data_IF_919014125903
#
_entry.id   IF_919014125903
#
_cell.length_a   1.000
_cell.length_b   1.000
_cell.length_c   1.000
_cell.angle_alpha   90.00
_cell.angle_beta   90.00
_cell.angle_gamma   90.00
#
_symmetry.space_group_name_H-M   'P 1'
#
loop_
_entity.id
_entity.type
_entity.pdbx_description
1 polymer ?
#
# COMPACT_ATOMS: atom_id res chain seq x y z
N UNK A 1 -26.71 -18.79 0.83
CA UNK A 1 -26.78 -19.52 2.04
C UNK A 1 -25.55 -19.53 2.51
N UNK A 2 -25.54 -19.11 3.89
CA UNK A 2 -24.39 -18.74 4.68
C UNK A 2 -23.29 -19.36 4.73
N UNK A 3 -23.29 -20.74 4.85
CA UNK A 3 -22.38 -21.78 4.73
C UNK A 3 -21.38 -21.90 3.70
N UNK A 4 -22.40 -21.35 2.13
CA UNK A 4 -21.22 -21.40 1.13
C UNK A 4 -20.35 -19.95 1.09
N UNK A 5 -21.07 -18.87 1.77
CA UNK A 5 -20.23 -17.86 1.96
C UNK A 5 -19.25 -18.29 2.89
N UNK A 6 -18.92 -18.66 4.31
CA UNK A 6 -18.52 -18.87 5.08
C UNK A 6 -17.01 -19.65 4.32
N UNK A 7 -17.49 -21.17 3.31
CA UNK A 7 -16.84 -21.91 2.98
C UNK A 7 -15.78 -21.22 2.01
N UNK A 8 -16.20 -20.13 1.31
CA UNK A 8 -15.84 -19.01 0.36
C UNK A 8 -14.72 -18.10 0.81
N UNK A 9 -15.05 -17.67 2.28
CA UNK A 9 -14.29 -16.74 2.56
C UNK A 9 -12.97 -17.71 3.30
N UNK A 10 -13.38 -18.84 3.69
CA UNK A 10 -12.34 -19.53 4.33
C UNK A 10 -11.43 -20.25 3.23
N UNK A 11 -11.43 -20.53 1.78
CA UNK A 11 -11.02 -20.81 0.63
C UNK A 11 -9.69 -19.38 0.57
N UNK A 12 -10.26 -18.17 0.46
CA UNK A 12 -9.82 -16.84 -0.26
C UNK A 12 -8.61 -16.65 0.87
N UNK A 13 -9.32 -16.86 2.45
CA UNK A 13 -8.15 -16.94 3.24
C UNK A 13 -6.65 -18.03 3.13
N UNK A 14 -7.42 -19.15 3.02
CA UNK A 14 -6.14 -20.24 2.30
C UNK A 14 -5.29 -19.86 1.65
N UNK A 15 -5.97 -18.95 0.13
CA UNK A 15 -5.32 -18.66 -0.66
C UNK A 15 -4.67 -17.59 -0.76
N UNK A 16 -4.80 -16.49 0.08
CA UNK A 16 -3.83 -15.27 0.50
C UNK A 16 -2.61 -15.97 1.66
N UNK A 17 -2.69 -16.71 2.02
CA UNK A 17 -1.82 -17.30 3.26
C UNK A 17 -0.75 -18.00 2.33
N UNK A 18 -1.27 -19.02 0.90
CA UNK A 18 -0.47 -19.30 0.29
C UNK A 18 0.57 -18.34 -0.69
N UNK A 19 -0.38 -17.53 -0.89
CA UNK A 19 0.10 -16.51 -1.77
C UNK A 19 1.36 -15.62 -1.09
N UNK A 20 0.80 -15.23 0.13
CA UNK A 20 1.96 -15.09 1.41
C UNK A 20 3.60 -15.55 1.52
N UNK A 21 3.18 -17.32 1.83
CA UNK A 21 4.55 -17.95 1.82
C UNK A 21 5.32 -18.26 0.40
N UNK A 22 4.73 -17.76 -0.88
CA UNK A 22 5.26 -17.56 -1.83
C UNK A 22 6.20 -16.22 -2.30
N UNK A 23 5.62 -15.44 -1.89
CA UNK A 23 6.37 -14.26 -1.92
C UNK A 23 7.34 -14.05 -0.94
N UNK A 24 7.24 -14.98 0.47
CA UNK A 24 8.60 -14.66 1.28
C UNK A 24 9.16 -15.77 0.58
N UNK A 25 9.10 -16.53 0.06
CA UNK A 25 10.22 -17.64 -0.51
C UNK A 25 10.33 -17.29 -1.46
N UNK A 26 10.05 -16.25 -1.96
CA UNK A 26 10.44 -15.34 -3.72
C UNK A 26 10.26 -16.64 -4.79
N UNK A 27 9.72 -17.22 -4.62
CA UNK A 27 8.79 -18.42 -5.74
C UNK A 27 6.98 -17.75 -5.99
N UNK A 28 6.98 -16.89 -6.27
CA UNK A 28 5.54 -16.15 -6.56
C UNK A 28 5.70 -16.23 -7.83
N UNK A 29 4.13 -16.76 -8.12
CA UNK A 29 3.63 -16.44 -9.47
C UNK A 29 2.20 -16.35 -9.95
N UNK A 30 1.95 -14.90 -10.70
CA UNK A 30 0.54 -15.19 -10.26
C UNK A 30 -0.14 -15.98 -11.94
N UNK A 31 -1.41 -16.11 -11.16
CA UNK A 31 -2.62 -16.64 -11.97
C UNK A 31 -3.06 -15.85 -13.02
N UNK A 32 -2.62 -15.78 -14.47
CA UNK A 32 -2.98 -15.36 -15.18
C UNK A 32 -3.94 -15.52 -16.85
N UNK A 33 -4.64 -14.64 -16.79
CA UNK A 33 -5.45 -15.49 -17.83
C UNK A 33 -4.61 -15.35 -19.69
N UNK A 34 -5.05 -15.91 -20.38
CA UNK A 34 -4.49 -16.27 -21.64
C UNK A 34 -5.32 -15.32 -22.93
N UNK A 35 -4.61 -14.76 -23.15
CA UNK A 35 -5.68 -14.14 -25.32
C UNK A 35 -5.64 -15.28 -25.97
N UNK A 36 -6.36 -14.71 -27.32
CA UNK A 36 -6.77 -15.65 -28.56
C UNK A 36 -5.79 -16.38 -29.14
N UNK A 37 -4.39 -15.63 -28.79
CA UNK A 37 -2.88 -16.09 -29.25
C UNK A 37 -2.71 -17.01 -27.64
N UNK A 38 -3.19 -17.29 -27.00
CA UNK A 38 -2.37 -18.29 -25.88
C UNK A 38 -1.25 -17.77 -25.25
N UNK A 39 -1.13 -16.38 -25.49
CA UNK A 39 -0.18 -15.64 -24.76
C UNK A 39 -0.21 -15.05 -23.38
N UNK A 40 0.35 -14.94 -21.94
CA UNK A 40 -0.47 -14.20 -21.29
C UNK A 40 -0.76 -12.91 -20.78
N UNK A 41 -2.26 -12.15 -20.49
CA UNK A 41 -2.43 -11.15 -20.98
C UNK A 41 -1.94 -10.14 -19.64
N UNK A 42 -2.52 -11.00 -18.42
CA UNK A 42 -1.94 -9.98 -17.00
C UNK A 42 -2.58 -8.59 -16.52
N UNK A 43 -4.04 -8.20 -17.86
CA UNK A 43 -4.65 -6.84 -17.63
C UNK A 43 -6.08 -7.29 -16.36
N UNK A 44 -6.84 -7.99 -16.67
CA UNK A 44 -7.35 -8.62 -15.29
C UNK A 44 -6.85 -8.64 -14.07
N UNK A 45 -5.58 -9.36 -13.98
CA UNK A 45 -4.87 -9.70 -12.63
C UNK A 45 -4.62 -7.99 -11.97
N UNK A 46 -4.20 -7.10 -13.05
CA UNK A 46 -3.84 -6.04 -12.76
C UNK A 46 -5.03 -5.12 -12.09
N UNK A 47 -6.16 -5.33 -12.78
CA UNK A 47 -7.41 -4.58 -12.39
C UNK A 47 -8.02 -5.14 -11.21
N UNK A 48 -7.57 -6.09 -11.05
CA UNK A 48 -8.23 -6.83 -9.43
C UNK A 48 -6.86 -6.42 -8.10
N UNK A 49 -6.05 -6.23 -8.80
CA UNK A 49 -4.93 -5.54 -7.84
C UNK A 49 -5.38 -4.14 -7.56
N UNK A 50 -5.44 -3.26 -8.38
CA UNK A 50 -5.72 -1.82 -8.23
C UNK A 50 -6.83 -1.52 -7.83
N UNK A 51 -7.65 -2.78 -8.08
CA UNK A 51 -9.42 -2.68 -7.03
C UNK A 51 -9.22 -2.59 -5.64
N UNK A 52 -8.36 -3.55 -5.02
CA UNK A 52 -8.10 -4.08 -3.92
C UNK A 52 -7.39 -2.48 -3.39
N UNK A 53 -6.70 -2.03 -3.73
CA UNK A 53 -5.63 -0.97 -3.71
C UNK A 53 -6.70 0.27 -3.33
N UNK A 54 -7.84 0.63 -3.88
CA UNK A 54 -8.34 1.14 -3.99
C UNK A 54 -10.09 0.91 -2.67
N UNK A 55 -10.11 -0.21 -2.24
CA UNK A 55 -10.28 -0.61 -1.17
C UNK A 55 -10.03 -0.24 0.27
N UNK A 56 -8.59 -0.07 0.35
CA UNK A 56 -8.11 0.29 1.47
C UNK A 56 -7.62 1.99 1.26
N UNK A 57 -8.13 2.54 0.96
CA UNK A 57 -7.69 4.20 1.43
C UNK A 57 -6.85 4.53 2.45
N UNK A 58 -6.06 5.28 2.18
CA UNK A 58 -4.77 5.23 3.20
C UNK A 58 -4.10 4.68 3.55
N UNK A 59 -4.03 3.18 3.51
CA UNK A 59 -3.17 2.41 3.69
C UNK A 59 -2.09 2.37 2.96
N UNK A 60 -1.77 2.99 1.72
CA UNK A 60 -0.99 2.78 0.50
C UNK A 60 0.42 3.78 0.36
N UNK A 61 -0.64 5.33 0.74
CA UNK A 61 0.10 6.49 0.80
C UNK A 61 1.74 6.69 1.25
N UNK A 62 1.96 5.87 2.28
CA UNK A 62 3.08 5.73 3.47
C UNK A 62 3.99 5.21 2.08
N UNK A 63 3.49 4.03 1.63
CA UNK A 63 4.57 4.12 0.43
C UNK A 63 4.77 4.43 -1.04
N UNK A 64 3.68 4.71 -1.33
CA UNK A 64 3.86 5.92 -2.74
C UNK A 64 4.41 7.05 -2.70
N UNK A 65 4.94 7.36 -1.39
CA UNK A 65 5.41 8.83 -0.90
C UNK A 65 7.05 8.26 -1.00
N UNK A 66 7.60 7.28 -0.46
CA UNK A 66 8.71 7.02 -0.59
C UNK A 66 9.03 6.61 -2.08
N UNK A 67 10.60 7.61 -1.99
CA UNK A 67 10.75 7.72 -3.60
C UNK A 67 10.87 6.27 -4.50
N UNK A 68 11.51 5.67 -3.60
CA UNK A 68 11.78 4.27 -4.24
C UNK A 68 10.39 3.23 -4.62
N UNK A 69 9.23 3.54 -4.31
CA UNK A 69 8.13 3.14 -4.69
C UNK A 69 7.03 4.54 -5.55
N UNK A 70 7.52 4.83 -5.82
CA UNK A 70 6.95 6.35 -6.92
C UNK A 70 6.51 6.07 -8.01
N UNK A 71 6.57 4.86 -8.84
CA UNK A 71 6.82 3.95 -9.83
C UNK A 71 6.01 2.83 -9.55
N UNK A 72 6.18 2.48 -8.47
CA UNK A 72 5.57 0.85 -8.13
C UNK A 72 4.41 0.43 -8.44
N UNK A 73 3.49 1.41 -8.85
CA UNK A 73 2.35 0.87 -9.57
C UNK A 73 2.38 0.70 -11.09
N UNK A 74 3.16 1.28 -11.91
CA UNK A 74 3.23 1.96 -12.79
C UNK A 74 3.04 0.57 -13.92
N UNK A 75 3.59 -0.18 -13.88
CA UNK A 75 3.66 -1.68 -15.01
C UNK A 75 2.03 -2.01 -14.79
N UNK A 76 1.80 -2.46 -13.02
CA UNK A 76 -0.06 -2.59 -12.99
C UNK A 76 -0.94 -2.08 -13.44
N UNK A 77 -0.48 -0.34 -13.64
CA UNK A 77 -1.50 0.56 -14.09
C UNK A 77 -1.40 0.68 -16.10
N UNK A 78 -0.39 -0.07 -16.00
CA UNK A 78 -0.78 -0.13 -17.85
C UNK A 78 -1.06 -1.08 -18.21
N UNK A 79 -0.74 -2.23 -18.07
CA UNK A 79 -1.37 -3.23 -17.87
C UNK A 79 -3.24 -3.47 -17.58
N UNK A 80 -3.89 -2.66 -16.84
CA UNK A 80 -5.02 -2.74 -16.27
C UNK A 80 -5.49 -1.76 -17.52
N UNK A 81 -5.04 -0.36 -18.27
CA UNK A 81 -5.63 -0.15 -19.26
C UNK A 81 -5.37 -0.65 -20.60
N UNK A 82 -5.09 -1.99 -20.71
CA UNK A 82 -5.11 -2.69 -21.59
C UNK A 82 -6.40 -3.62 -21.71
N UNK A 83 -7.35 -3.81 -20.56
CA UNK A 83 -8.51 -4.82 -20.28
C UNK A 83 -9.90 -3.62 -21.00
N UNK A 84 -10.04 -2.81 -21.37
CA UNK A 84 -10.73 -2.49 -21.93
C UNK A 84 -10.71 -2.74 -23.75
N UNK A 85 -11.58 -2.97 -23.92
CA UNK A 85 -11.40 -3.09 -25.36
C UNK A 85 -11.55 -2.43 -25.95
N UNK A 86 -12.31 -1.16 -25.66
CA UNK A 86 -12.96 0.11 -26.55
C UNK A 86 -11.98 1.12 -27.12
N UNK A 87 -11.94 1.81 -28.17
CA UNK A 87 -10.91 2.96 -29.17
C UNK A 87 -9.83 3.34 -28.11
N UNK A 88 -9.98 3.10 -27.10
CA UNK A 88 -8.43 3.63 -26.33
C UNK A 88 -7.82 3.00 -25.25
N UNK A 89 -8.61 1.56 -26.01
CA UNK A 89 -7.12 0.70 -25.15
C UNK A 89 -5.86 1.08 -25.55
N UNK A 90 -4.92 0.68 -24.71
CA UNK A 90 -3.36 0.87 -25.23
C UNK A 90 -3.20 -0.49 -25.69
N UNK A 91 -2.83 -0.22 -26.73
CA UNK A 91 -2.63 -1.39 -27.56
C UNK A 91 -0.83 -1.66 -27.39
N UNK A 92 -0.67 -2.89 -26.76
CA UNK A 92 0.76 -3.38 -26.18
C UNK A 92 1.53 -4.49 -27.14
N UNK A 93 2.38 -4.21 -27.59
CA UNK A 93 2.95 -5.63 -28.50
C UNK A 93 3.33 -6.71 -27.32
N UNK A 94 3.20 -8.38 -27.95
CA UNK A 94 3.79 -9.32 -26.87
C UNK A 94 4.58 -8.77 -26.06
N UNK A 95 6.20 -8.31 -26.79
CA UNK A 95 7.31 -8.09 -25.76
C UNK A 95 6.80 -6.88 -24.87
N UNK A 96 6.29 -5.90 -24.75
CA UNK A 96 6.06 -4.91 -23.93
C UNK A 96 5.44 -5.61 -22.95
N UNK A 97 4.12 -6.02 -23.11
CA UNK A 97 3.52 -7.23 -22.21
C UNK A 97 4.23 -8.21 -21.68
N UNK A 98 4.94 -9.05 -22.37
CA UNK A 98 6.09 -9.88 -21.29
C UNK A 98 6.74 -8.85 -20.39
N UNK A 99 7.42 -7.98 -21.04
CA UNK A 99 8.01 -7.10 -19.75
C UNK A 99 7.22 -6.66 -18.59
N UNK A 100 5.89 -5.66 -18.35
CA UNK A 100 5.35 -5.43 -17.52
C UNK A 100 4.96 -6.52 -16.79
N UNK A 101 4.43 -7.20 -16.95
CA UNK A 101 4.35 -8.87 -16.42
C UNK A 101 5.58 -9.47 -15.99
N UNK A 102 6.81 -9.50 -16.49
CA UNK A 102 7.86 -9.68 -15.61
C UNK A 102 7.95 -8.61 -14.43
N UNK A 103 7.85 -7.13 -15.22
CA UNK A 103 7.83 -5.71 -13.58
C UNK A 103 6.66 -6.16 -12.56
N UNK A 104 5.56 -6.66 -13.33
CA UNK A 104 4.50 -6.88 -11.86
C UNK A 104 5.19 -7.56 -10.89
N UNK A 105 5.92 -8.80 -11.68
CA UNK A 105 5.82 -9.48 -10.27
C UNK A 105 7.17 -9.24 -9.06
N UNK A 106 7.50 -8.31 -9.80
CA UNK A 106 8.91 -7.99 -9.10
C UNK A 106 8.37 -6.74 -8.03
N UNK A 107 7.47 -5.74 -8.33
CA UNK A 107 6.82 -5.15 -7.96
C UNK A 107 6.14 -5.14 -6.77
N UNK A 108 5.43 -6.71 -6.91
CA UNK A 108 4.43 -6.99 -5.94
C UNK A 108 5.45 -7.81 -4.95
N UNK A 109 6.43 -8.43 -4.80
CA UNK A 109 7.56 -9.01 -3.94
C UNK A 109 8.07 -8.12 -3.50
N UNK A 110 8.13 -6.53 -4.11
CA UNK A 110 8.95 -5.50 -3.04
C UNK A 110 7.76 -4.62 -2.79
N UNK A 111 6.72 -4.48 -3.15
CA UNK A 111 5.36 -3.88 -2.00
C UNK A 111 4.88 -5.53 -1.05
N UNK A 112 5.65 -6.37 -1.34
CA UNK A 112 5.04 -7.30 -0.22
C UNK A 112 6.35 -6.70 0.97
N UNK A 113 7.34 -7.00 0.62
CA UNK A 113 8.40 -6.32 1.57
C UNK A 113 8.39 -5.89 2.21
N UNK A 114 7.98 -4.59 1.86
CA UNK A 114 7.56 -3.33 2.23
C UNK A 114 6.94 -3.14 3.46
N UNK A 115 5.48 -3.89 3.10
CA UNK A 115 4.60 -3.76 4.06
C UNK A 115 4.57 -5.30 5.28
N UNK A 116 5.45 -6.11 4.94
CA UNK A 116 5.53 -6.87 6.07
C UNK A 116 5.82 -6.59 7.57
N UNK A 117 6.66 -5.96 7.94
CA UNK A 117 6.59 -5.09 9.36
C UNK A 117 5.24 -4.93 10.12
N UNK A 118 4.85 -4.25 8.96
CA UNK A 118 3.10 -3.78 9.63
C UNK A 118 2.18 -4.60 9.14
N UNK A 119 2.31 -6.04 8.59
CA UNK A 119 1.34 -6.66 8.87
C UNK A 119 1.99 -7.81 10.16
N UNK A 120 3.51 -8.00 10.41
CA UNK A 120 3.46 -8.71 11.75
C UNK A 120 3.43 -7.78 12.56
N UNK A 121 3.23 -6.74 12.76
CA UNK A 121 3.06 -5.53 13.96
C UNK A 121 1.37 -5.60 14.12
N UNK A 122 0.28 -5.85 13.26
CA UNK A 122 -1.06 -6.23 12.78
C UNK A 122 -1.73 -4.11 12.82
N UNK A 123 -0.67 -3.80 11.95
CA UNK A 123 -1.03 -1.69 12.08
C UNK A 123 -0.54 -1.80 10.60
N UNK A 124 -0.71 -0.29 10.53
CA UNK A 124 -0.50 0.29 8.76
C UNK A 124 0.74 0.60 9.01
N UNK A 125 1.50 1.59 8.02
CA UNK A 125 2.44 2.77 7.81
C UNK A 125 1.90 3.76 8.49
N UNK A 126 1.12 4.24 7.61
CA UNK A 126 0.19 5.18 8.69
C UNK A 126 0.40 5.44 9.95
N UNK A 127 -0.32 4.26 10.93
CA UNK A 127 -0.65 4.31 12.40
C UNK A 127 0.84 3.97 12.87
N UNK A 128 1.83 3.85 12.09
CA UNK A 128 2.76 3.64 12.80
C UNK A 128 4.42 5.06 12.25
N UNK A 129 3.58 5.97 11.68
CA UNK A 129 4.44 7.17 11.56
C UNK A 129 3.88 7.70 13.02
N UNK A 130 5.34 7.90 13.34
CA UNK A 130 5.17 9.24 14.49
C UNK A 130 5.28 10.30 14.30
N UNK A 131 4.05 10.94 13.88
CA UNK A 131 4.09 12.73 13.72
C UNK A 131 4.86 13.45 14.61
N UNK A 132 6.09 14.16 14.77
CA UNK A 132 6.67 14.75 15.21
C UNK A 132 5.22 15.91 15.96
N UNK A 133 5.03 16.44 17.26
CA UNK A 133 4.12 17.13 17.16
C UNK A 133 4.40 18.67 17.39
N UNK A 134 4.70 19.71 16.21
CA UNK A 134 5.07 20.75 15.89
C UNK A 134 4.15 21.67 16.60
N UNK A 135 4.16 22.18 18.09
CA UNK A 135 3.77 23.06 19.02
C UNK A 135 3.63 24.61 18.45
N UNK A 136 2.37 24.69 17.81
CA UNK A 136 2.09 26.08 17.54
C UNK A 136 2.70 27.04 18.12
N UNK A 137 2.79 26.91 19.37
CA UNK A 137 2.79 27.68 20.40
C UNK A 137 4.61 27.74 20.70
N UNK A 138 5.59 29.05 20.60
CA UNK A 138 6.66 28.51 21.16
C UNK A 138 7.16 28.30 22.51
N UNK A 139 8.24 27.55 22.67
CA UNK A 139 8.53 26.99 23.63
C UNK A 139 8.23 28.15 25.24
N UNK A 140 7.52 28.36 25.92
CA UNK A 140 7.32 28.84 27.05
C UNK A 140 8.78 29.31 27.69
N UNK A 141 9.35 30.13 28.20
CA UNK A 141 10.78 30.17 28.46
C UNK A 141 10.41 29.40 30.57
N UNK A 142 11.06 28.41 30.68
CA UNK A 142 11.09 28.86 32.44
C UNK A 142 11.16 30.34 33.21
N UNK A 143 11.48 30.98 32.36
CA UNK A 143 11.19 32.46 33.23
C UNK A 143 10.74 33.64 32.94
N UNK A 144 9.89 33.30 31.80
CA UNK A 144 8.47 34.26 30.95
C UNK A 144 7.64 34.58 31.71
N UNK A 145 7.07 35.41 32.07
CA UNK A 145 5.57 35.51 32.29
C UNK A 145 4.74 34.47 32.24
N UNK A 146 4.06 34.07 33.59
CA UNK A 146 3.14 33.33 33.12
C UNK A 146 1.36 33.63 32.75
N UNK A 147 1.25 32.66 31.52
CA UNK A 147 0.11 33.19 31.01
C UNK A 147 -1.08 33.54 31.48
N UNK A 148 -1.20 32.73 32.75
CA UNK A 148 -2.22 32.54 33.70
C UNK A 148 -2.69 33.90 34.45
N UNK A 149 -2.17 34.89 34.04
CA UNK A 149 -2.38 36.25 34.52
C UNK A 149 -1.78 36.39 35.76
N UNK A 150 -1.22 35.43 36.36
CA UNK A 150 -0.85 36.03 38.20
C UNK A 150 0.38 36.78 38.22
N UNK A 151 1.23 37.19 37.09
CA UNK A 151 2.36 38.49 37.34
C UNK A 151 3.72 37.23 37.67
N UNK A 152 3.64 36.45 37.99
CA UNK A 152 5.05 34.97 38.30
C UNK A 152 5.80 35.07 37.31
N UNK A 153 6.73 34.03 37.31
CA UNK A 153 7.59 33.49 35.94
C UNK A 153 7.12 32.07 35.91
N UNK A 154 6.89 31.46 34.40
CA UNK A 154 6.44 30.30 34.70
C UNK A 154 6.60 29.11 35.50
N UNK A 155 7.76 28.96 35.97
CA UNK A 155 9.15 27.89 36.64
C UNK A 155 7.93 28.16 38.25
N UNK A 156 7.68 29.14 38.57
CA UNK A 156 7.22 29.58 40.01
C UNK A 156 5.57 29.27 39.66
N UNK A 157 4.74 29.17 38.95
CA UNK A 157 3.53 29.36 38.89
C UNK A 157 2.73 28.13 38.04
N UNK A 158 2.16 27.99 37.18
CA UNK A 158 2.13 26.66 36.16
C UNK A 158 2.86 26.16 35.85
N UNK A 159 4.02 26.34 35.56
CA UNK A 159 5.72 25.54 35.43
C UNK A 159 5.80 24.89 36.91
N UNK A 160 5.72 24.88 38.00
CA UNK A 160 5.98 24.23 38.91
C UNK A 160 5.35 22.97 39.33
N UNK A 161 6.15 22.28 38.92
CA UNK A 161 5.36 20.74 39.20
C UNK A 161 6.40 20.53 41.07
#
# INVERSE_FOLDING_TARGET
>A
SIALDDALASLVRRHAHCVSAALDAHDFAPVLAYDDRGQPDGSAWAVGFLRAVEMAPGSWDAMLEEKEFGDALEAIETLAATLDDGAGARALSRRDREVLIERLIADVADIHEFFRPYRQAGTTPQAMRVETVRREQPKLGRNEPCPCGSGRKYKACCGAA
#
